data_IF_991278684734
#
_entry.id   IF_991278684734
#
_cell.length_a   1.000
_cell.length_b   1.000
_cell.length_c   1.000
_cell.angle_alpha   90.00
_cell.angle_beta   90.00
_cell.angle_gamma   90.00
#
_symmetry.space_group_name_H-M   'P 1'
#
loop_
_entity.id
_entity.type
_entity.pdbx_description
1 polymer ?
#
# COMPACT_ATOMS: atom_id res chain seq x y z
N UNK A 1 -6.22 44.36 92.02
CA UNK A 1 -5.26 43.58 93.20
C UNK A 1 -4.28 43.11 92.05
N UNK A 2 -2.86 44.38 91.99
CA UNK A 2 -1.38 43.81 92.21
C UNK A 2 -1.11 42.64 92.16
N UNK A 3 0.49 43.59 91.26
CA UNK A 3 1.29 44.17 90.79
C UNK A 3 2.28 43.72 91.06
N UNK A 4 3.42 43.50 89.56
CA UNK A 4 5.09 43.36 89.64
C UNK A 4 5.25 43.07 88.35
N UNK A 5 5.92 43.39 87.39
CA UNK A 5 7.31 44.00 87.17
C UNK A 5 8.50 42.74 87.34
N UNK A 6 9.55 42.82 86.08
CA UNK A 6 10.06 44.07 85.59
C UNK A 6 11.18 42.92 84.35
N UNK A 7 12.13 43.47 83.72
CA UNK A 7 12.94 43.39 83.09
C UNK A 7 13.51 43.22 81.56
N UNK A 8 14.04 43.17 80.93
CA UNK A 8 15.03 44.48 80.41
C UNK A 8 14.99 44.55 78.72
N UNK A 9 15.48 45.93 78.54
CA UNK A 9 15.83 47.02 77.27
C UNK A 9 17.05 46.34 76.47
N UNK A 10 17.54 46.28 75.55
CA UNK A 10 18.41 46.49 74.51
C UNK A 10 17.97 46.99 73.82
N UNK A 11 18.42 48.44 72.69
CA UNK A 11 18.22 48.87 71.62
C UNK A 11 19.41 47.99 70.56
N UNK A 12 18.83 48.13 69.51
CA UNK A 12 19.63 49.01 67.87
C UNK A 12 18.86 48.31 66.65
N UNK A 13 18.74 48.98 66.39
CA UNK A 13 18.77 49.59 64.70
C UNK A 13 19.35 48.50 63.51
N UNK A 14 18.88 48.96 62.48
CA UNK A 14 19.24 48.62 60.99
C UNK A 14 18.75 47.46 59.83
N UNK A 15 17.80 48.11 58.96
CA UNK A 15 18.39 47.44 57.33
C UNK A 15 17.72 46.14 57.75
N UNK A 16 16.65 46.00 56.72
CA UNK A 16 16.24 44.88 55.70
C UNK A 16 17.17 44.85 54.50
N UNK A 17 17.89 43.56 54.80
CA UNK A 17 18.17 42.93 53.63
C UNK A 17 17.90 41.51 53.71
N UNK A 18 16.39 41.23 52.91
CA UNK A 18 16.28 39.53 52.39
C UNK A 18 17.44 38.88 51.59
N UNK A 19 18.54 38.49 52.43
CA UNK A 19 19.21 38.15 51.28
C UNK A 19 18.35 36.01 51.09
N UNK A 20 17.65 36.11 50.40
CA UNK A 20 16.90 34.61 49.86
C UNK A 20 18.82 34.13 49.61
N UNK A 21 19.13 33.22 50.25
CA UNK A 21 19.89 32.14 49.92
C UNK A 21 19.35 31.76 48.74
N UNK A 22 19.51 31.77 47.58
CA UNK A 22 19.64 30.70 46.57
C UNK A 22 20.22 30.26 46.77
N UNK A 23 19.32 28.94 47.77
CA UNK A 23 19.66 27.67 47.34
C UNK A 23 19.66 27.01 45.89
N UNK A 24 21.07 27.11 45.57
CA UNK A 24 21.35 26.38 43.93
C UNK A 24 21.18 24.84 44.04
N UNK A 25 19.63 24.49 43.78
CA UNK A 25 19.49 23.00 43.71
C UNK A 25 20.37 22.74 42.34
N UNK A 26 21.32 22.49 42.85
CA UNK A 26 21.81 21.83 41.20
C UNK A 26 21.10 20.54 40.67
N UNK A 27 20.16 20.60 39.49
CA UNK A 27 19.39 19.79 39.04
C UNK A 27 20.59 19.20 38.35
N UNK A 28 21.37 17.61 39.37
CA UNK A 28 22.24 17.17 38.79
C UNK A 28 21.30 16.13 38.27
N UNK A 29 21.53 15.66 36.14
CA UNK A 29 20.83 15.12 35.41
C UNK A 29 19.18 15.02 34.95
N UNK A 30 19.44 15.80 34.22
CA UNK A 30 18.68 15.45 33.10
C UNK A 30 19.85 15.28 32.12
N UNK A 31 19.60 13.78 31.66
CA UNK A 31 20.31 13.20 31.14
C UNK A 31 20.60 13.40 29.69
N UNK A 32 21.37 14.51 29.20
CA UNK A 32 21.76 14.64 27.52
C UNK A 32 21.35 13.85 26.56
N UNK A 33 20.55 12.82 27.23
CA UNK A 33 19.89 11.42 26.29
C UNK A 33 18.94 11.81 25.32
N UNK A 34 18.50 11.61 24.32
CA UNK A 34 17.54 11.78 23.75
C UNK A 34 17.00 10.59 22.86
N UNK A 35 15.94 10.39 22.83
CA UNK A 35 15.24 9.05 21.99
C UNK A 35 13.92 8.53 22.49
N UNK A 36 13.50 7.44 21.46
CA UNK A 36 12.36 6.78 21.55
C UNK A 36 12.31 5.40 21.52
N UNK A 37 10.81 4.91 21.66
CA UNK A 37 11.35 3.98 21.79
C UNK A 37 9.44 2.97 21.04
N UNK A 38 9.31 2.14 19.89
CA UNK A 38 8.10 1.70 19.34
C UNK A 38 8.49 0.06 19.36
N UNK A 39 7.03 -0.15 19.57
CA UNK A 39 6.54 -1.81 20.01
C UNK A 39 5.91 -1.86 18.90
N UNK A 40 5.84 -2.98 17.92
CA UNK A 40 4.78 -4.01 17.31
C UNK A 40 4.83 -5.34 17.46
N UNK A 41 4.01 -6.32 17.35
CA UNK A 41 3.58 -7.59 17.54
C UNK A 41 4.70 -8.15 17.76
N UNK A 42 5.74 -8.15 17.15
CA UNK A 42 7.03 -9.14 17.51
C UNK A 42 8.25 -9.01 17.87
N UNK A 43 7.87 -7.35 17.89
CA UNK A 43 9.69 -6.82 18.26
C UNK A 43 9.26 -5.41 18.58
N UNK A 44 10.22 -4.17 19.34
CA UNK A 44 10.30 -3.18 20.31
C UNK A 44 11.68 -3.17 19.61
N UNK A 45 11.59 -1.81 19.24
CA UNK A 45 12.86 -0.62 18.19
C UNK A 45 13.04 0.13 19.20
N UNK A 46 13.60 0.36 20.29
CA UNK A 46 14.40 1.62 20.92
C UNK A 46 16.11 2.14 20.39
N UNK A 47 15.63 3.43 20.86
CA UNK A 47 17.04 4.32 20.17
C UNK A 47 17.31 5.05 21.05
N UNK A 48 18.63 5.27 21.47
CA UNK A 48 19.21 6.41 22.42
C UNK A 48 20.48 6.98 22.10
N UNK A 49 20.41 8.32 21.54
CA UNK A 49 20.80 9.42 21.27
C UNK A 49 22.07 10.01 22.27
N UNK A 50 23.55 9.43 22.33
CA UNK A 50 24.43 9.77 23.28
C UNK A 50 24.81 11.21 22.91
N UNK A 51 25.29 12.15 23.73
CA UNK A 51 26.32 13.38 23.91
C UNK A 51 27.52 13.10 22.80
N UNK A 52 27.63 11.99 22.68
CA UNK A 52 29.20 11.73 22.06
C UNK A 52 29.06 11.43 20.23
N UNK A 53 27.96 11.86 20.04
CA UNK A 53 27.72 11.83 18.63
C UNK A 53 27.20 10.14 18.07
N UNK A 54 27.10 9.24 18.78
CA UNK A 54 26.43 8.03 18.87
C UNK A 54 25.05 7.63 19.36
N UNK A 55 24.10 6.93 18.35
CA UNK A 55 22.85 6.57 18.59
C UNK A 55 23.09 4.85 18.76
N UNK A 56 22.93 4.53 19.96
CA UNK A 56 22.42 3.05 20.47
C UNK A 56 21.15 2.48 20.22
N UNK A 57 21.20 1.24 19.42
CA UNK A 57 19.37 0.52 19.00
C UNK A 57 19.59 -0.34 19.77
N UNK A 58 18.51 -0.67 20.09
CA UNK A 58 18.47 -1.98 20.81
C UNK A 58 17.02 -2.57 20.52
N UNK A 59 16.92 -3.99 19.59
CA UNK A 59 15.95 -4.34 18.90
C UNK A 59 15.91 -5.88 19.88
N UNK A 60 14.49 -5.69 20.10
CA UNK A 60 14.30 -6.65 21.68
C UNK A 60 12.63 -7.30 21.04
N UNK A 61 12.46 -8.65 20.87
CA UNK A 61 11.43 -9.52 20.74
C UNK A 61 10.49 -9.36 21.98
N UNK A 62 9.31 -9.49 21.50
CA UNK A 62 8.15 -9.54 22.62
C UNK A 62 8.25 -10.95 22.86
N UNK A 63 8.66 -12.04 22.40
CA UNK A 63 8.34 -13.91 23.06
C UNK A 63 7.70 -14.09 22.52
N UNK A 64 6.49 -13.35 21.61
CA UNK A 64 5.55 -14.36 20.90
C UNK A 64 5.82 -15.12 19.88
N UNK A 65 6.75 -15.12 19.30
CA UNK A 65 7.57 -16.30 18.53
C UNK A 65 9.10 -16.04 18.72
N UNK A 66 9.50 -17.43 18.09
CA UNK A 66 11.12 -16.95 18.32
C UNK A 66 11.97 -16.61 17.55
N UNK A 67 12.62 -16.27 17.83
CA UNK A 67 13.68 -15.29 16.94
C UNK A 67 14.60 -16.00 16.04
N UNK A 68 14.52 -16.01 14.63
CA UNK A 68 15.49 -16.38 13.46
C UNK A 68 16.59 -15.20 13.53
N UNK A 69 16.02 -14.32 13.01
CA UNK A 69 16.87 -13.37 12.79
C UNK A 69 15.49 -11.53 12.67
N UNK A 70 16.07 -10.63 13.32
CA UNK A 70 16.01 -9.27 13.23
C UNK A 70 16.52 -8.37 12.39
N UNK A 71 16.13 -7.37 11.95
CA UNK A 71 16.30 -6.24 11.35
C UNK A 71 16.08 -4.96 11.56
N UNK A 72 16.80 -4.41 11.82
CA UNK A 72 16.52 -2.34 11.39
C UNK A 72 16.78 -2.01 10.01
N UNK A 73 16.38 -1.53 9.30
CA UNK A 73 16.57 -0.30 8.25
C UNK A 73 16.75 1.11 8.30
N UNK A 74 17.51 2.19 8.06
CA UNK A 74 17.66 3.62 7.81
C UNK A 74 16.53 3.98 6.66
N UNK A 75 15.34 4.09 6.49
CA UNK A 75 14.50 4.64 5.55
C UNK A 75 13.22 4.05 5.60
N UNK A 76 12.07 4.68 4.74
CA UNK A 76 11.02 4.37 4.89
C UNK A 76 10.35 3.02 3.57
N UNK A 77 11.29 2.78 2.82
CA UNK A 77 11.05 1.02 2.05
C UNK A 77 12.11 0.61 2.36
N UNK A 78 12.25 -0.93 2.00
CA UNK A 78 13.12 -2.02 2.05
C UNK A 78 14.08 -1.70 0.51
N UNK A 79 13.82 -0.93 -0.34
CA UNK A 79 14.13 -0.62 -1.45
C UNK A 79 15.35 0.55 -0.97
N UNK A 80 16.64 0.19 -1.08
CA UNK A 80 18.03 1.54 -0.90
C UNK A 80 17.79 1.81 0.44
N UNK A 81 17.68 1.34 1.29
CA UNK A 81 17.68 1.47 2.74
C UNK A 81 18.61 0.43 3.15
N UNK A 82 19.66 1.33 3.42
CA UNK A 82 20.96 0.56 4.82
C UNK A 82 20.14 -0.29 5.81
N UNK A 83 20.51 -1.32 6.13
CA UNK A 83 20.02 -2.32 7.00
C UNK A 83 20.89 -2.94 7.80
N UNK A 84 20.66 -3.31 9.17
CA UNK A 84 21.44 -3.72 9.71
C UNK A 84 20.48 -5.41 10.29
N UNK A 85 21.22 -6.34 10.49
CA UNK A 85 20.56 -7.50 10.29
C UNK A 85 21.18 -8.33 11.79
N UNK A 86 20.44 -8.66 12.62
CA UNK A 86 21.35 -9.63 13.57
C UNK A 86 20.32 -11.31 13.43
N UNK A 87 21.50 -12.05 14.01
CA UNK A 87 20.67 -13.10 14.01
C UNK A 87 21.95 -14.10 14.78
N UNK A 88 21.19 -14.99 15.74
CA UNK A 88 21.97 -15.71 17.27
C UNK A 88 22.46 -17.11 15.86
N UNK A 89 23.49 -17.34 16.38
CA UNK A 89 24.35 -18.77 15.55
C UNK A 89 24.52 -19.98 16.70
N UNK A 90 24.34 -21.22 16.11
CA UNK A 90 24.49 -22.48 16.40
C UNK A 90 25.23 -22.90 17.59
N UNK A 91 27.15 -21.55 17.40
CA UNK A 91 27.73 -21.73 18.58
C UNK A 91 27.61 -21.21 19.54
N UNK A 92 26.48 -20.54 19.41
CA UNK A 92 26.36 -19.38 21.01
C UNK A 92 27.11 -17.74 19.79
N UNK A 93 27.62 -17.69 19.25
CA UNK A 93 27.73 -16.42 18.79
C UNK A 93 26.59 -15.13 18.15
N UNK A 94 26.81 -13.97 18.12
CA UNK A 94 25.53 -13.44 17.05
C UNK A 94 26.40 -12.81 16.14
N UNK A 95 25.99 -12.78 14.47
CA UNK A 95 26.20 -12.26 13.25
C UNK A 95 24.98 -11.15 13.21
N UNK A 96 26.42 -9.63 13.38
CA UNK A 96 25.38 -8.36 12.88
C UNK A 96 25.92 -8.51 11.26
N UNK A 97 25.16 -8.26 10.49
CA UNK A 97 25.16 -8.19 8.95
C UNK A 97 25.01 -6.86 8.61
N UNK A 98 25.60 -5.78 8.11
CA UNK A 98 24.71 -4.54 7.40
C UNK A 98 24.70 -4.61 5.66
N UNK A 99 23.77 -4.87 5.53
CA UNK A 99 23.20 -5.05 3.81
C UNK A 99 22.48 -4.04 3.53
N UNK A 100 22.17 -3.94 2.02
CA UNK A 100 21.27 -3.21 1.46
C UNK A 100 20.68 -4.24 0.00
N UNK A 101 19.30 -3.60 -0.25
CA UNK A 101 18.88 -4.42 -1.32
C UNK A 101 18.40 -3.06 -2.30
N UNK A 102 18.36 -3.59 -3.80
CA UNK A 102 17.63 -2.29 -4.81
C UNK A 102 16.39 -2.84 -4.46
N UNK A 103 15.24 -3.53 -4.27
CA UNK A 103 13.83 -3.64 -4.47
C UNK A 103 13.86 -4.41 -3.15
N UNK A 104 12.67 -5.15 -3.23
CA UNK A 104 11.99 -6.20 -2.46
C UNK A 104 12.48 -7.60 -2.74
N UNK A 105 13.99 -8.01 -2.32
CA UNK A 105 14.11 -8.94 -2.89
C UNK A 105 15.89 -9.01 -1.37
N UNK A 106 16.82 -9.92 -1.78
CA UNK A 106 17.17 -10.44 -0.60
C UNK A 106 18.48 -10.02 -0.58
N UNK A 107 18.92 -8.66 0.26
CA UNK A 107 19.49 -8.02 0.74
C UNK A 107 21.28 -8.80 0.97
N UNK A 108 22.38 -7.99 0.05
CA UNK A 108 23.42 -8.06 -0.04
C UNK A 108 24.33 -7.37 1.05
N UNK A 109 25.46 -7.95 1.24
CA UNK A 109 26.16 -7.17 2.29
C UNK A 109 26.82 -6.14 1.73
N UNK A 110 26.84 -4.82 2.54
CA UNK A 110 27.46 -3.13 1.73
C UNK A 110 28.55 -3.48 2.25
N UNK A 111 29.39 -3.33 1.89
CA UNK A 111 30.76 -3.60 1.63
C UNK A 111 31.38 -2.04 2.68
N UNK A 112 31.03 -1.15 2.18
CA UNK A 112 31.16 0.13 3.00
C UNK A 112 29.78 0.88 3.25
N UNK A 113 29.66 0.67 3.96
CA UNK A 113 28.24 1.24 4.67
C UNK A 113 28.23 3.01 5.29
N UNK A 114 27.80 3.75 5.07
CA UNK A 114 27.50 5.08 5.63
C UNK A 114 27.74 5.45 6.65
N UNK A 115 27.06 4.31 7.67
CA UNK A 115 27.23 4.25 8.94
C UNK A 115 27.33 2.89 9.54
N UNK A 116 28.89 2.76 9.92
CA UNK A 116 29.24 1.31 10.26
C UNK A 116 28.49 1.14 11.65
N UNK A 117 27.78 -0.12 11.71
CA UNK A 117 27.31 -0.85 12.77
C UNK A 117 28.49 -1.31 13.90
N UNK A 118 28.09 -1.07 15.47
CA UNK A 118 28.98 -2.02 16.06
C UNK A 118 28.25 -3.00 17.18
N UNK A 119 28.44 -4.06 17.03
CA UNK A 119 27.36 -4.97 17.92
C UNK A 119 28.06 -4.88 19.22
N UNK A 120 27.01 -4.65 20.46
CA UNK A 120 27.30 -4.70 21.74
C UNK A 120 27.01 -6.20 22.43
N UNK A 121 27.62 -7.08 22.59
CA UNK A 121 27.56 -8.47 22.92
C UNK A 121 27.39 -8.37 24.03
N UNK A 122 27.97 -7.34 25.55
CA UNK A 122 27.94 -7.60 26.66
C UNK A 122 26.65 -6.76 27.26
N UNK A 123 25.69 -6.03 26.31
CA UNK A 123 24.65 -5.40 26.52
C UNK A 123 23.41 -6.47 25.79
N UNK A 124 23.54 -7.15 24.84
CA UNK A 124 22.71 -8.13 23.95
C UNK A 124 22.94 -9.18 24.81
N UNK A 125 21.31 -9.87 24.91
CA UNK A 125 20.90 -11.44 25.36
C UNK A 125 20.09 -11.90 24.63
N UNK A 126 20.85 -13.13 24.23
CA UNK A 126 20.59 -13.81 23.27
C UNK A 126 20.75 -15.18 23.50
N UNK A 127 20.82 -15.81 24.82
CA UNK A 127 21.16 -16.76 25.27
C UNK A 127 20.27 -17.30 26.48
N UNK A 128 19.84 -16.55 26.93
CA UNK A 128 18.81 -17.11 28.31
C UNK A 128 17.33 -17.49 27.98
N UNK A 129 16.93 -19.09 28.68
CA UNK A 129 15.67 -19.85 28.18
C UNK A 129 15.13 -18.83 29.05
N UNK A 130 15.06 -17.52 29.78
CA UNK A 130 14.02 -17.32 30.41
C UNK A 130 13.62 -15.84 30.09
N UNK A 131 14.63 -15.20 28.76
CA UNK A 131 13.82 -13.96 28.64
C UNK A 131 14.44 -13.69 27.06
N UNK A 132 13.13 -13.01 26.25
CA UNK A 132 13.61 -12.65 25.06
C UNK A 132 14.41 -12.01 24.65
N UNK A 133 14.96 -12.47 23.76
CA UNK A 133 15.85 -12.36 22.52
C UNK A 133 16.08 -10.07 22.79
N UNK A 134 17.40 -10.10 23.40
CA UNK A 134 17.65 -8.47 22.76
C UNK A 134 19.18 -8.59 22.06
N UNK A 135 18.94 -7.34 21.36
CA UNK A 135 20.29 -7.20 20.17
C UNK A 135 20.44 -5.58 20.37
N UNK A 136 21.73 -5.14 21.09
CA UNK A 136 22.27 -3.95 20.98
C UNK A 136 23.20 -3.86 20.20
N UNK A 137 22.88 -2.65 19.21
CA UNK A 137 24.41 -1.78 18.98
C UNK A 137 24.39 -0.45 18.56
N UNK A 138 25.38 -0.11 17.88
CA UNK A 138 25.60 1.78 17.94
C UNK A 138 26.04 1.59 16.64
N UNK A 139 25.75 2.94 16.36
CA UNK A 139 25.98 3.42 14.70
C UNK A 139 26.67 4.96 15.09
N UNK A 140 27.04 5.56 14.46
CA UNK A 140 27.76 7.44 14.40
C UNK A 140 25.91 7.84 14.08
N UNK A 141 25.59 9.14 15.07
CA UNK A 141 24.40 9.82 15.09
C UNK A 141 24.51 10.65 13.98
N UNK A 142 23.28 10.27 13.45
CA UNK A 142 23.12 11.71 12.12
C UNK A 142 22.31 12.63 12.57
N UNK A 143 22.14 14.19 12.21
CA UNK A 143 21.21 14.89 12.84
C UNK A 143 19.84 14.56 13.38
N UNK A 144 19.94 14.98 14.97
CA UNK A 144 18.91 14.32 15.60
C UNK A 144 17.78 14.71 15.07
N UNK A 145 16.96 13.95 14.25
CA UNK A 145 15.11 14.22 14.06
C UNK A 145 14.16 14.27 14.83
N UNK A 146 12.87 14.48 14.66
CA UNK A 146 11.99 14.31 15.16
C UNK A 146 10.81 13.00 14.56
N UNK A 147 11.82 12.67 13.40
CA UNK A 147 11.25 11.49 12.57
C UNK A 147 12.03 10.85 12.00
N UNK A 148 12.72 9.78 12.71
CA UNK A 148 13.63 9.14 11.77
C UNK A 148 12.66 8.10 11.14
N UNK A 149 12.83 7.86 10.03
CA UNK A 149 12.05 6.81 9.26
C UNK A 149 12.75 5.23 9.34
N UNK A 150 12.26 4.16 10.28
CA UNK A 150 12.86 3.00 10.19
C UNK A 150 11.96 2.13 9.68
N UNK A 151 12.39 0.78 8.47
CA UNK A 151 11.89 -0.18 8.30
C UNK A 151 12.62 -1.01 9.52
N UNK A 152 11.56 -2.40 9.87
CA UNK A 152 11.59 -3.27 10.38
C UNK A 152 11.13 -4.67 9.84
N UNK A 153 11.78 -5.99 10.12
CA UNK A 153 11.94 -6.97 9.94
C UNK A 153 11.78 -8.50 10.67
N UNK A 154 10.73 -9.25 10.83
CA UNK A 154 11.16 -10.36 11.42
C UNK A 154 11.02 -12.00 11.25
N UNK A 155 11.40 -12.40 11.45
CA UNK A 155 11.92 -13.63 10.80
C UNK A 155 12.10 -15.22 11.84
N UNK A 156 11.01 -16.11 12.01
CA UNK A 156 11.54 -17.31 12.89
C UNK A 156 12.74 -18.71 13.01
N UNK A 157 13.12 -18.59 11.23
CA UNK A 157 14.22 -18.96 10.68
C UNK A 157 15.25 -18.42 10.78
N UNK A 158 16.36 -19.29 11.62
CA UNK A 158 17.58 -18.09 11.74
C UNK A 158 18.48 -18.80 10.05
N UNK A 159 19.25 -17.96 9.87
CA UNK A 159 20.47 -18.63 8.78
C UNK A 159 21.06 -19.73 9.24
N UNK A 160 21.31 -20.97 8.35
CA UNK A 160 22.12 -21.65 8.40
C UNK A 160 23.71 -21.49 8.58
N UNK A 161 24.29 -20.46 8.79
CA UNK A 161 25.29 -19.70 8.20
C UNK A 161 25.33 -18.99 8.88
N UNK A 162 26.85 -18.44 9.86
CA UNK A 162 26.92 -17.49 10.97
C UNK A 162 27.81 -16.03 10.05
N UNK A 163 28.30 -16.94 8.56
CA UNK A 163 28.42 -15.75 7.94
C UNK A 163 27.94 -14.50 7.83
N UNK A 164 28.30 -12.82 7.83
CA UNK A 164 27.74 -11.62 7.47
C UNK A 164 26.78 -11.87 5.95
N UNK A 165 27.17 -12.86 4.66
CA UNK A 165 26.89 -12.73 3.46
C UNK A 165 25.53 -14.29 3.62
N UNK A 166 25.65 -14.50 4.72
CA UNK A 166 24.38 -16.42 4.34
C UNK A 166 23.59 -15.75 4.01
N UNK A 167 22.78 -16.31 3.23
CA UNK A 167 21.27 -17.02 2.79
C UNK A 167 20.19 -16.50 4.56
N UNK A 168 19.73 -16.13 3.79
CA UNK A 168 18.28 -15.93 4.54
C UNK A 168 17.37 -15.82 3.92
N UNK A 169 16.37 -16.19 5.08
CA UNK A 169 14.63 -16.90 4.62
C UNK A 169 13.98 -15.09 4.79
N UNK A 170 13.10 -15.28 4.13
CA UNK A 170 12.29 -13.48 4.27
C UNK A 170 11.61 -13.84 5.00
N UNK A 171 11.33 -12.47 5.81
CA UNK A 171 10.67 -12.56 7.28
C UNK A 171 8.91 -12.66 7.16
N UNK A 172 8.48 -13.24 8.24
CA UNK A 172 6.94 -13.32 8.37
C UNK A 172 6.31 -12.40 8.84
N UNK A 173 6.91 -11.05 9.16
CA UNK A 173 6.39 -9.49 10.07
C UNK A 173 7.67 -8.63 9.36
N UNK A 174 6.97 -7.55 8.92
CA UNK A 174 8.06 -6.74 8.57
C UNK A 174 6.86 -5.51 8.62
N UNK A 175 7.40 -4.09 8.74
CA UNK A 175 6.80 -2.99 8.63
C UNK A 175 7.76 -1.52 8.51
N UNK A 176 7.23 -0.27 8.69
CA UNK A 176 7.99 0.75 9.17
C UNK A 176 7.55 1.47 10.36
N UNK A 177 8.19 2.80 10.58
CA UNK A 177 7.52 3.53 11.41
C UNK A 177 8.77 4.67 11.65
N UNK A 178 8.33 5.65 12.60
CA UNK A 178 9.24 7.08 13.07
C UNK A 178 9.59 7.18 13.94
N UNK A 179 11.11 7.57 14.54
CA UNK A 179 11.08 7.48 15.83
C UNK A 179 11.55 8.60 16.03
N UNK A 180 11.04 9.46 16.87
CA UNK A 180 11.90 10.73 17.69
C UNK A 180 12.84 10.63 18.46
N UNK A 181 14.03 11.09 17.36
CA UNK A 181 15.13 10.77 18.12
C UNK A 181 15.78 12.03 19.15
N UNK A 182 14.61 13.09 19.10
CA UNK A 182 15.11 14.67 19.89
C UNK A 182 13.78 14.65 21.34
N UNK A 183 13.34 13.09 21.35
CA UNK A 183 12.65 13.31 22.90
C UNK A 183 13.78 13.45 23.86
N UNK A 184 13.58 13.84 25.31
CA UNK A 184 14.46 13.74 26.33
C UNK A 184 14.18 12.34 27.46
N UNK A 185 14.63 11.71 27.47
CA UNK A 185 15.07 10.62 28.62
C UNK A 185 14.40 11.17 30.17
N UNK A 186 13.64 11.07 30.26
CA UNK A 186 13.05 11.10 31.50
C UNK A 186 12.53 9.92 32.53
N UNK A 187 14.01 9.74 33.36
CA UNK A 187 13.02 8.48 33.65
C UNK A 187 11.89 8.47 34.71
N UNK A 188 10.88 7.76 33.45
CA UNK A 188 9.81 6.75 34.32
C UNK A 188 8.69 7.57 33.22
N UNK A 189 9.04 7.86 32.19
CA UNK A 189 7.85 7.99 30.95
C UNK A 189 8.37 6.90 29.92
N UNK A 190 7.68 5.46 29.92
CA UNK A 190 7.51 4.85 28.79
C UNK A 190 6.65 5.95 27.64
N UNK A 191 7.33 6.36 26.35
CA UNK A 191 7.24 6.91 25.55
C UNK A 191 5.45 6.70 24.95
N UNK A 192 4.60 7.98 24.72
CA UNK A 192 3.43 7.67 24.51
C UNK A 192 2.97 8.16 23.16
N UNK A 193 2.66 6.97 22.17
CA UNK A 193 2.83 6.98 21.12
C UNK A 193 1.45 8.27 20.52
N UNK A 194 1.88 9.02 19.86
CA UNK A 194 1.62 10.40 20.01
C UNK A 194 0.86 10.56 18.18
N UNK A 195 -0.16 9.90 18.13
CA UNK A 195 -0.84 9.66 16.71
C UNK A 195 -1.35 11.15 16.39
N UNK A 196 -0.29 11.87 15.39
CA UNK A 196 -1.14 12.78 14.40
C UNK A 196 -1.44 12.31 13.26
N UNK A 197 -2.97 13.43 12.91
CA UNK A 197 -4.02 13.22 12.11
C UNK A 197 -3.22 13.64 10.70
N UNK A 198 -1.96 12.86 10.30
CA UNK A 198 -1.71 13.11 8.97
C UNK A 198 -1.01 11.84 8.35
N UNK A 199 -1.37 11.28 7.68
CA UNK A 199 -1.59 9.22 7.63
C UNK A 199 0.32 9.51 6.98
N UNK A 200 1.28 8.86 7.48
CA UNK A 200 2.65 8.34 7.32
C UNK A 200 2.83 7.78 5.42
N UNK A 201 4.11 8.34 4.89
CA UNK A 201 3.72 8.22 3.38
C UNK A 201 3.58 6.67 3.25
N UNK A 202 4.15 5.71 4.54
CA UNK A 202 3.91 4.35 4.33
C UNK A 202 2.02 3.81 4.56
N UNK A 203 1.16 4.80 5.14
CA UNK A 203 -0.03 4.56 5.62
C UNK A 203 -0.85 5.01 4.67
N UNK A 204 0.06 6.39 3.64
CA UNK A 204 -0.49 6.64 2.59
C UNK A 204 -0.32 5.78 0.93
N UNK A 205 1.07 5.34 1.11
CA UNK A 205 1.22 4.27 -0.02
C UNK A 205 0.46 2.91 0.49
N UNK A 206 0.07 2.54 1.97
CA UNK A 206 -0.70 1.18 1.79
C UNK A 206 -2.12 1.76 1.31
N UNK A 207 -2.48 3.23 1.71
CA UNK A 207 -3.87 3.07 1.23
C UNK A 207 -3.79 3.41 -0.46
N UNK A 208 -2.89 4.49 -1.13
CA UNK A 208 -3.03 3.84 -2.36
C UNK A 208 -3.09 2.60 -3.26
N UNK A 209 -2.31 1.73 -2.46
CA UNK A 209 -2.59 0.41 -2.85
C UNK A 209 -4.12 -0.41 -3.08
N UNK A 210 -4.23 0.16 -1.75
CA UNK A 210 -5.76 -0.38 -1.21
C UNK A 210 -6.59 -0.08 -2.28
N UNK A 211 -6.99 1.61 -2.61
CA UNK A 211 -7.66 2.15 -3.23
C UNK A 211 -7.59 1.73 -5.06
N UNK A 212 -6.37 1.47 -5.49
CA UNK A 212 -6.14 0.77 -6.73
C UNK A 212 -6.34 -0.08 -6.61
N UNK A 213 -6.29 -0.94 -5.90
CA UNK A 213 -7.50 -2.03 -5.92
C UNK A 213 -9.22 -2.28 -5.75
N UNK A 214 -9.54 -1.89 -5.31
CA UNK A 214 -10.72 -1.02 -5.05
C UNK A 214 -11.36 -1.09 -6.13
N UNK A 215 -10.84 0.63 -7.17
CA UNK A 215 -11.06 0.94 -7.54
C UNK A 215 -11.14 0.34 -9.17
N UNK A 216 -9.98 -0.51 -9.45
CA UNK A 216 -9.63 -1.22 -10.55
C UNK A 216 -10.59 -2.15 -10.61
N UNK A 217 -10.94 -2.23 -9.27
CA UNK A 217 -12.12 -4.07 -9.10
C UNK A 217 -13.64 -3.63 -9.88
N UNK A 218 -13.92 -2.12 -9.10
CA UNK A 218 -15.16 -1.38 -9.61
C UNK A 218 -15.36 -1.68 -11.15
N UNK A 219 -13.82 -0.66 -11.85
CA UNK A 219 -13.95 -0.09 -13.28
C UNK A 219 -13.82 -1.81 -13.90
N UNK A 220 -12.65 -2.84 -13.94
CA UNK A 220 -12.96 -4.18 -14.75
C UNK A 220 -13.58 -4.97 -14.38
N UNK A 221 -13.65 -5.80 -13.27
CA UNK A 221 -14.42 -6.55 -12.61
C UNK A 221 -16.20 -6.41 -12.35
N UNK A 222 -16.73 -5.01 -12.08
CA UNK A 222 -17.90 -4.55 -12.10
C UNK A 222 -18.68 -3.89 -13.49
N UNK A 223 -18.14 -2.58 -14.02
CA UNK A 223 -18.61 -1.97 -15.04
C UNK A 223 -18.11 -2.80 -16.06
N UNK A 224 -17.09 -2.71 -17.19
CA UNK A 224 -16.68 -3.21 -18.14
C UNK A 224 -17.66 -4.36 -18.45
N UNK A 225 -18.23 -5.51 -17.67
CA UNK A 225 -18.89 -6.76 -17.63
C UNK A 225 -20.24 -6.48 -17.78
N UNK A 226 -20.70 -5.68 -16.58
CA UNK A 226 -21.77 -4.53 -16.91
C UNK A 226 -22.38 -4.47 -17.90
N UNK A 227 -21.25 -3.24 -18.69
CA UNK A 227 -22.00 -2.67 -20.23
C UNK A 227 -22.26 -4.10 -20.93
N UNK A 228 -21.14 -5.42 -21.10
CA UNK A 228 -21.16 -5.92 -22.02
C UNK A 228 -22.16 -7.35 -21.72
N UNK A 229 -22.88 -7.52 -20.51
CA UNK A 229 -24.12 -7.69 -20.45
C UNK A 229 -25.02 -7.18 -20.37
N UNK A 230 -25.32 -6.00 -20.00
CA UNK A 230 -26.33 -4.83 -20.86
C UNK A 230 -26.47 -4.94 -22.44
N UNK A 231 -25.46 -4.78 -23.05
CA UNK A 231 -25.52 -5.16 -25.08
C UNK A 231 -25.70 -6.58 -25.07
N UNK A 232 -25.57 -7.23 -24.24
CA UNK A 232 -25.47 -8.50 -24.61
C UNK A 232 -27.12 -8.87 -24.39
N UNK A 233 -27.77 -8.57 -23.18
CA UNK A 233 -29.18 -8.95 -22.87
C UNK A 233 -29.93 -8.21 -23.44
N UNK A 234 -29.95 -7.16 -23.83
CA UNK A 234 -30.72 -5.96 -24.19
C UNK A 234 -30.94 -5.70 -25.73
N UNK A 235 -30.01 -6.08 -26.13
CA UNK A 235 -30.03 -6.12 -27.77
C UNK A 235 -31.20 -6.26 -28.82
N UNK A 236 -31.83 -7.69 -28.03
CA UNK A 236 -33.02 -8.27 -28.53
C UNK A 236 -34.35 -7.87 -28.32
N UNK A 237 -34.50 -6.59 -27.18
CA UNK A 237 -35.50 -5.82 -26.31
C UNK A 237 -35.35 -4.48 -26.57
N UNK A 238 -34.58 -3.47 -26.86
CA UNK A 238 -34.58 -2.40 -26.96
C UNK A 238 -33.37 -1.83 -28.13
N UNK A 239 -33.55 -0.93 -28.54
CA UNK A 239 -32.53 -0.69 -29.49
C UNK A 239 -32.35 0.44 -29.06
N UNK A 240 -31.75 1.28 -27.66
CA UNK A 240 -30.75 1.93 -26.68
C UNK A 240 -30.08 1.09 -26.28
N UNK A 241 -29.96 -0.57 -26.48
CA UNK A 241 -28.99 -1.39 -25.89
C UNK A 241 -27.40 -0.58 -26.39
N UNK A 242 -27.39 -0.20 -27.30
CA UNK A 242 -25.93 0.58 -27.49
C UNK A 242 -25.56 1.78 -26.99
N UNK A 243 -26.59 2.68 -26.98
CA UNK A 243 -26.29 4.17 -25.78
C UNK A 243 -25.60 3.73 -24.53
N UNK A 244 -26.32 2.49 -24.11
CA UNK A 244 -26.56 2.27 -22.16
C UNK A 244 -25.60 1.55 -22.57
N UNK A 245 -24.50 0.91 -23.86
CA UNK A 245 -22.95 -0.22 -23.94
C UNK A 245 -21.96 1.40 -23.71
N UNK A 246 -22.44 1.98 -24.38
CA UNK A 246 -21.50 2.88 -24.95
C UNK A 246 -21.14 4.02 -23.64
N UNK A 247 -22.44 3.95 -22.70
CA UNK A 247 -22.77 5.14 -21.46
C UNK A 247 -21.63 4.17 -20.76
N UNK A 248 -22.18 3.03 -20.32
CA UNK A 248 -20.94 2.29 -19.32
C UNK A 248 -19.73 1.96 -19.65
N UNK A 249 -19.28 1.72 -20.58
CA UNK A 249 -18.23 1.24 -21.28
C UNK A 249 -17.22 2.83 -21.25
N UNK A 250 -17.60 4.27 -21.93
CA UNK A 250 -16.54 5.24 -21.93
C UNK A 250 -16.79 6.24 -20.69
N UNK A 251 -18.23 6.86 -20.55
CA UNK A 251 -18.05 7.48 -19.46
C UNK A 251 -18.27 7.47 -17.85
N UNK A 252 -19.08 6.12 -17.59
CA UNK A 252 -18.53 5.57 -16.27
C UNK A 252 -17.48 4.80 -16.09
N UNK A 253 -16.96 3.46 -16.67
CA UNK A 253 -15.92 2.93 -16.86
C UNK A 253 -14.33 3.89 -16.94
N UNK A 254 -14.46 4.59 -17.67
CA UNK A 254 -13.29 5.44 -18.63
C UNK A 254 -12.92 5.74 -17.33
N UNK A 255 -13.40 7.38 -16.46
CA UNK A 255 -12.79 7.70 -15.62
C UNK A 255 -12.19 7.17 -14.19
N UNK A 256 -12.76 5.49 -14.22
CA UNK A 256 -12.65 4.85 -12.50
C UNK A 256 -11.71 4.44 -13.20
N UNK A 257 -11.15 3.78 -14.60
CA UNK A 257 -10.11 2.86 -14.87
C UNK A 257 -8.96 3.82 -14.78
N UNK A 258 -9.21 4.94 -15.48
CA UNK A 258 -8.16 5.88 -15.06
C UNK A 258 -7.76 6.46 -13.24
N UNK A 259 -8.19 6.47 -12.79
CA UNK A 259 -8.67 6.62 -10.88
C UNK A 259 -7.55 5.61 -10.77
N UNK A 260 -8.23 4.27 -10.86
CA UNK A 260 -7.41 3.18 -10.52
C UNK A 260 -6.14 3.04 -10.78
N UNK A 261 -5.92 3.48 -12.41
CA UNK A 261 -4.64 2.95 -12.87
C UNK A 261 -3.31 4.35 -12.04
N UNK A 262 -3.81 5.31 -12.27
CA UNK A 262 -3.28 6.76 -11.79
C UNK A 262 -2.48 6.13 -10.21
N UNK A 263 -3.88 5.58 -9.62
CA UNK A 263 -3.68 5.27 -8.01
C UNK A 263 -2.30 4.33 -7.75
N UNK A 264 -2.36 3.25 -8.83
CA UNK A 264 -1.27 2.10 -8.84
C UNK A 264 0.30 2.79 -9.22
N UNK A 265 0.02 3.69 -10.08
CA UNK A 265 1.40 4.49 -10.75
C UNK A 265 2.10 5.11 -9.24
N UNK A 266 0.85 6.05 -9.19
CA UNK A 266 1.23 6.75 -7.58
C UNK A 266 2.01 6.01 -6.82
N UNK A 267 1.13 4.64 -6.51
CA UNK A 267 1.46 4.24 -5.12
C UNK A 267 3.38 3.33 -5.77
N UNK A 268 3.69 3.30 -6.76
CA UNK A 268 4.91 2.65 -7.14
C UNK A 268 5.96 3.76 -7.38
N UNK A 269 5.36 4.92 -7.10
CA UNK A 269 6.78 6.34 -7.08
C UNK A 269 6.67 6.59 -5.44
N UNK A 270 5.47 6.67 -4.87
CA UNK A 270 5.90 6.32 -3.27
C UNK A 270 6.51 5.89 -2.36
N UNK A 271 6.33 4.50 -3.18
CA UNK A 271 7.11 3.35 -2.77
C UNK A 271 8.13 3.52 -2.96
N UNK A 272 8.57 4.20 -3.92
CA UNK A 272 10.00 4.16 -4.50
C UNK A 272 10.25 2.55 -5.21
N UNK A 273 9.31 2.05 -5.69
CA UNK A 273 8.96 0.68 -6.44
C UNK A 273 9.57 0.91 -8.53
N UNK A 274 10.29 -0.59 -8.44
CA UNK A 274 10.28 -0.42 -10.03
C UNK A 274 8.66 -0.66 -10.78
N UNK A 275 8.74 -0.26 -11.85
CA UNK A 275 7.48 0.18 -13.05
C UNK A 275 7.73 -1.02 -14.02
N UNK A 276 6.97 -2.20 -14.33
CA UNK A 276 6.99 -2.75 -15.02
C UNK A 276 7.58 -4.00 -14.96
N UNK A 277 8.06 -4.56 -13.43
CA UNK A 277 9.08 -5.49 -13.28
C UNK A 277 8.30 -6.70 -13.03
N UNK A 278 7.60 -6.77 -12.75
CA UNK A 278 6.49 -7.97 -12.66
C UNK A 278 5.45 -8.07 -13.62
N UNK A 279 4.45 -9.03 -13.48
CA UNK A 279 3.30 -10.02 -14.36
C UNK A 279 2.38 -8.82 -14.26
N UNK A 280 1.64 -8.44 -12.90
CA UNK A 280 0.65 -7.89 -12.33
C UNK A 280 0.70 -6.35 -13.04
N UNK A 281 2.26 -5.49 -13.39
CA UNK A 281 2.28 -4.51 -13.47
C UNK A 281 2.31 -4.17 -15.43
N UNK A 282 2.75 -5.15 -15.66
CA UNK A 282 2.85 -5.85 -17.14
C UNK A 282 1.62 -5.89 -18.10
N UNK A 283 0.79 -6.84 -17.40
CA UNK A 283 -0.14 -7.28 -17.76
C UNK A 283 -0.99 -6.15 -17.20
N UNK A 284 -1.53 -5.12 -16.09
CA UNK A 284 -2.42 -4.15 -16.16
C UNK A 284 -1.84 -2.78 -16.92
N UNK A 285 -1.04 -2.62 -17.33
CA UNK A 285 -0.49 -2.28 -18.40
C UNK A 285 -1.12 -2.53 -20.11
N UNK A 286 -0.94 -3.55 -20.12
CA UNK A 286 -1.20 -3.91 -21.58
C UNK A 286 -2.50 -3.78 -21.72
N UNK A 287 -3.70 -3.85 -20.08
CA UNK A 287 -5.14 -4.25 -20.27
C UNK A 287 -5.29 -2.55 -20.55
N UNK A 288 -4.73 -1.85 -19.70
CA UNK A 288 -5.22 -0.59 -20.13
C UNK A 288 -5.15 0.27 -21.05
N UNK A 289 -3.89 -0.27 -21.83
CA UNK A 289 -3.68 0.52 -23.36
C UNK A 289 -5.41 -0.53 -24.50
N UNK A 290 -5.05 -2.00 -24.36
CA UNK A 290 -6.30 -2.77 -24.74
C UNK A 290 -7.81 -1.96 -24.54
N UNK A 291 -8.08 -1.67 -23.03
CA UNK A 291 -8.99 -0.81 -22.97
C UNK A 291 -9.64 0.26 -23.56
N UNK A 292 -8.06 0.93 -24.02
CA UNK A 292 -8.98 2.38 -25.17
C UNK A 292 -8.71 1.66 -26.81
N UNK A 293 -7.71 0.57 -26.79
CA UNK A 293 -7.55 0.17 -28.25
C UNK A 293 -9.50 -0.78 -28.84
N UNK A 294 -9.98 -0.90 -27.29
CA UNK A 294 -11.17 -1.15 -27.56
C UNK A 294 -12.13 -0.65 -27.53
N UNK A 295 -12.58 0.38 -27.30
CA UNK A 295 -12.92 1.85 -27.41
C UNK A 295 -13.14 2.07 -28.42
N UNK A 296 -11.61 2.62 -28.97
CA UNK A 296 -11.40 3.42 -30.39
C UNK A 296 -12.03 2.81 -31.35
N UNK A 297 -11.72 1.22 -31.24
CA UNK A 297 -12.12 -0.15 -32.36
C UNK A 297 -14.18 0.18 -32.64
N UNK A 298 -14.71 0.02 -31.09
CA UNK A 298 -16.14 -0.17 -31.06
C UNK A 298 -16.81 1.34 -31.35
N UNK A 299 -16.04 2.49 -31.53
CA UNK A 299 -16.16 3.69 -32.31
C UNK A 299 -16.42 3.65 -33.54
N UNK A 300 -15.27 3.22 -33.93
CA UNK A 300 -14.70 2.95 -35.29
C UNK A 300 -15.86 1.81 -36.02
N UNK A 301 -15.84 0.74 -35.27
CA UNK A 301 -17.56 0.29 -36.02
C UNK A 301 -19.15 0.98 -36.07
N UNK A 302 -19.12 1.73 -35.17
CA UNK A 302 -19.88 2.23 -35.20
C UNK A 302 -20.46 3.46 -36.20
N UNK A 303 -19.25 4.21 -36.32
CA UNK A 303 -19.29 5.60 -37.25
C UNK A 303 -18.49 5.29 -38.64
N UNK A 304 -17.62 4.54 -38.61
CA UNK A 304 -17.32 4.15 -39.93
C UNK A 304 -18.14 2.66 -40.90
N UNK A 305 -19.52 2.78 -41.11
CA UNK A 305 -20.05 1.95 -41.72
C UNK A 305 -19.88 1.73 -43.09
N UNK A 306 -19.58 0.88 -43.44
CA UNK A 306 -19.24 0.04 -45.02
C UNK A 306 -21.08 0.20 -45.82
N UNK A 307 -21.34 0.82 -46.92
CA UNK A 307 -22.35 1.11 -47.30
C UNK A 307 -23.17 0.01 -48.62
N UNK A 308 -21.74 -1.24 -48.44
CA UNK A 308 -22.84 -2.41 -49.22
C UNK A 308 -22.33 -3.69 -48.23
N UNK A 309 -22.65 -3.69 -47.13
CA UNK A 309 -22.67 -5.02 -45.97
C UNK A 309 -23.84 -5.70 -46.29
N UNK A 310 -23.79 -6.48 -46.91
CA UNK A 310 -25.42 -7.35 -46.73
C UNK A 310 -24.53 -8.12 -45.40
N UNK A 311 -26.05 -8.13 -43.79
CA UNK A 311 -25.53 -8.79 -42.68
C UNK A 311 -24.37 -8.14 -42.12
N UNK A 312 -24.59 -8.74 -41.12
CA UNK A 312 -23.64 -8.53 -39.87
C UNK A 312 -21.82 -8.62 -40.03
N UNK A 313 -21.49 -7.49 -40.02
CA UNK A 313 -19.81 -7.45 -40.48
C UNK A 313 -18.85 -7.93 -39.68
N UNK A 314 -17.98 -8.65 -40.20
CA UNK A 314 -16.67 -9.37 -39.47
C UNK A 314 -16.17 -8.85 -37.94
N UNK A 315 -15.90 -7.21 -38.11
CA UNK A 315 -15.87 -6.31 -37.30
C UNK A 315 -16.52 -6.50 -35.91
N UNK A 316 -17.83 -6.74 -35.92
CA UNK A 316 -18.47 -6.66 -34.76
C UNK A 316 -18.31 -8.17 -33.94
N UNK A 317 -17.72 -9.31 -35.08
CA UNK A 317 -17.32 -10.22 -34.27
C UNK A 317 -16.10 -10.30 -33.36
N UNK A 318 -14.96 -10.07 -33.98
CA UNK A 318 -13.96 -9.36 -33.19
C UNK A 318 -14.20 -8.44 -32.16
N UNK A 319 -14.57 -7.23 -32.47
CA UNK A 319 -15.12 -6.59 -31.14
C UNK A 319 -15.91 -7.54 -29.89
N UNK A 320 -16.24 -7.84 -30.30
CA UNK A 320 -16.85 -8.85 -29.04
C UNK A 320 -16.04 -10.17 -28.29
N UNK A 321 -15.52 -10.43 -29.20
CA UNK A 321 -14.26 -11.32 -28.99
C UNK A 321 -13.14 -10.96 -28.38
N UNK A 322 -12.42 -9.93 -29.17
CA UNK A 322 -11.36 -9.13 -28.00
C UNK A 322 -12.35 -8.23 -26.88
N UNK A 323 -13.61 -7.94 -26.64
CA UNK A 323 -13.92 -7.44 -25.76
C UNK A 323 -13.62 -8.49 -24.47
N UNK A 324 -14.33 -9.58 -25.29
CA UNK A 324 -14.41 -10.71 -23.74
C UNK A 324 -13.19 -11.17 -23.29
N UNK A 325 -12.02 -11.56 -24.40
CA UNK A 325 -10.75 -11.73 -24.07
C UNK A 325 -10.07 -10.24 -22.66
N UNK A 326 -10.39 -9.37 -22.77
CA UNK A 326 -9.75 -7.88 -21.89
C UNK A 326 -10.69 -8.62 -20.70
N UNK A 327 -12.06 -8.59 -20.65
CA UNK A 327 -12.55 -9.33 -19.07
C UNK A 327 -12.04 -10.59 -18.49
N UNK A 328 -11.69 -11.37 -19.38
CA UNK A 328 -11.59 -12.65 -19.07
C UNK A 328 -9.58 -12.79 -18.30
N UNK A 329 -8.79 -12.27 -18.77
CA UNK A 329 -7.58 -11.50 -18.94
C UNK A 329 -7.98 -10.39 -17.32
N UNK A 330 -8.76 -9.39 -17.67
CA UNK A 330 -8.78 -8.76 -16.27
C UNK A 330 -9.25 -9.34 -15.40
N UNK A 331 -9.82 -10.36 -15.34
CA UNK A 331 -10.31 -11.05 -13.77
C UNK A 331 -9.42 -12.24 -13.35
N UNK A 332 -8.38 -12.41 -14.24
CA UNK A 332 -6.27 -13.32 -14.22
C UNK A 332 -5.70 -12.01 -13.33
N UNK A 333 -6.36 -10.85 -13.90
CA UNK A 333 -5.41 -9.55 -13.17
C UNK A 333 -5.96 -9.15 -12.04
N UNK A 334 -6.76 -9.19 -11.57
CA UNK A 334 -7.61 -9.09 -10.19
C UNK A 334 -6.82 -9.76 -9.34
N UNK A 335 -7.11 -11.63 -10.21
CA UNK A 335 -6.72 -12.30 -8.60
C UNK A 335 -5.20 -12.51 -8.49
N UNK A 336 -4.28 -12.13 -9.63
CA UNK A 336 -3.24 -11.89 -9.36
C UNK A 336 -2.83 -10.97 -8.80
N UNK A 337 -3.61 -9.53 -8.75
CA UNK A 337 -3.69 -8.35 -7.68
C UNK A 337 -3.62 -8.82 -6.52
N UNK A 338 -4.46 -9.45 -6.06
CA UNK A 338 -5.21 -9.47 -4.54
C UNK A 338 -4.10 -11.00 -3.85
N UNK A 339 -4.05 -11.50 -4.27
CA UNK A 339 -3.26 -12.96 -4.13
C UNK A 339 -1.72 -12.77 -4.16
N UNK A 340 -1.13 -12.14 -4.82
CA UNK A 340 0.38 -12.22 -4.96
C UNK A 340 1.10 -10.95 -4.63
N UNK A 341 0.01 -9.92 -5.87
CA UNK A 341 0.94 -8.28 -5.53
C UNK A 341 0.37 -7.98 -4.35
N UNK A 342 -0.72 -7.80 -3.84
CA UNK A 342 -1.20 -7.19 -2.61
C UNK A 342 0.28 -7.65 -1.43
N UNK A 343 0.12 -9.17 -0.95
CA UNK A 343 1.16 -9.42 0.00
C UNK A 343 2.76 -8.62 -0.21
N UNK A 344 2.78 -9.11 -1.17
CA UNK A 344 4.14 -8.81 -1.80
C UNK A 344 4.45 -7.30 -1.88
N UNK A 345 3.81 -6.10 -1.86
CA UNK A 345 4.00 -4.57 -1.60
C UNK A 345 3.92 -4.26 -0.55
N UNK A 346 2.68 -5.30 0.37
CA UNK A 346 2.45 -4.51 1.56
C UNK A 346 2.66 -5.22 2.86
N UNK A 347 3.74 -6.72 2.78
CA UNK A 347 3.45 -7.59 3.83
C UNK A 347 2.39 -8.00 4.10
N UNK A 348 1.00 -7.75 3.84
CA UNK A 348 -0.12 -7.78 3.93
C UNK A 348 -0.74 -8.96 3.36
N UNK A 349 -1.92 -10.34 4.30
CA UNK A 349 -2.86 -10.71 3.17
C UNK A 349 -4.00 -10.19 3.13
N UNK A 350 -4.27 -10.24 1.58
CA UNK A 350 -5.63 -9.87 1.78
C UNK A 350 -6.69 -10.16 2.31
N UNK A 351 -7.84 -9.44 2.68
CA UNK A 351 -8.92 -10.14 3.40
C UNK A 351 -9.64 -11.64 2.22
N UNK A 352 -10.05 -12.75 3.35
CA UNK A 352 -10.51 -14.00 2.58
C UNK A 352 -11.65 -13.50 2.01
N UNK A 353 -13.00 -12.23 2.15
CA UNK A 353 -13.94 -12.00 1.57
C UNK A 353 -13.66 -11.51 0.19
N UNK A 354 -11.98 -10.64 0.22
CA UNK A 354 -11.84 -10.38 -1.63
C UNK A 354 -12.04 -11.82 -2.29
N UNK A 355 -11.42 -12.81 -1.96
CA UNK A 355 -11.34 -13.76 -2.33
C UNK A 355 -12.69 -14.91 -2.77
N UNK A 356 -13.78 -14.41 -1.92
CA UNK A 356 -14.90 -15.01 -1.79
C UNK A 356 -15.59 -14.21 -3.28
N UNK A 357 -15.03 -12.91 -2.82
CA UNK A 357 -15.88 -12.00 -3.96
C UNK A 357 -15.82 -11.98 -5.40
N UNK A 358 -14.11 -12.46 -5.21
CA UNK A 358 -13.70 -12.62 -7.07
C UNK A 358 -13.94 -13.39 -7.55
N UNK A 359 -13.92 -14.96 -6.29
CA UNK A 359 -14.60 -15.85 -6.61
C UNK A 359 -16.20 -16.32 -7.86
N UNK A 360 -17.09 -15.59 -6.88
CA UNK A 360 -18.46 -15.58 -6.97
C UNK A 360 -18.46 -14.31 -8.55
N UNK A 361 -17.54 -13.59 -8.78
CA UNK A 361 -18.06 -12.69 -10.01
C UNK A 361 -17.21 -13.34 -11.06
N UNK A 362 -16.51 -14.56 -10.89
CA UNK A 362 -15.48 -14.77 -12.07
C UNK A 362 -16.34 -16.08 -12.44
N UNK A 363 -17.11 -16.85 -11.25
CA UNK A 363 -18.39 -17.97 -11.80
C UNK A 363 -19.53 -16.62 -12.69
N UNK A 364 -19.94 -16.11 -11.60
CA UNK A 364 -21.44 -14.97 -11.91
C UNK A 364 -21.25 -14.66 -13.75
N UNK A 365 -20.48 -13.63 -13.49
CA UNK A 365 -20.81 -13.05 -14.87
C UNK A 365 -20.51 -14.18 -16.10
N UNK A 366 -19.55 -14.89 -16.36
CA UNK A 366 -19.40 -16.04 -17.73
C UNK A 366 -21.19 -16.30 -17.84
N UNK A 367 -21.38 -17.41 -16.53
CA UNK A 367 -22.56 -17.42 -16.73
C UNK A 367 -23.49 -16.56 -17.36
N UNK A 368 -23.83 -15.28 -16.41
CA UNK A 368 -25.18 -14.72 -17.05
C UNK A 368 -24.43 -13.71 -18.67
N UNK A 369 -23.32 -14.26 -19.18
CA UNK A 369 -23.45 -13.69 -20.67
C UNK A 369 -23.51 -15.26 -21.10
N UNK A 370 -23.26 -16.12 -21.05
CA UNK A 370 -23.26 -17.59 -21.70
C UNK A 370 -25.34 -18.02 -21.74
N UNK A 371 -25.93 -17.47 -20.69
CA UNK A 371 -27.13 -17.43 -20.81
C UNK A 371 -27.74 -16.86 -21.77
N UNK A 372 -27.20 -15.28 -21.58
CA UNK A 372 -27.88 -14.59 -22.67
C UNK A 372 -27.63 -14.53 -24.25
N UNK A 373 -26.47 -15.48 -24.33
CA UNK A 373 -26.26 -16.42 -25.61
C UNK A 373 -27.74 -17.17 -26.35
N UNK A 374 -28.36 -17.78 -25.72
CA UNK A 374 -29.68 -18.42 -25.65
C UNK A 374 -30.48 -17.12 -27.04
N UNK A 375 -30.34 -16.26 -26.38
CA UNK A 375 -31.20 -14.96 -27.17
C UNK A 375 -30.34 -14.44 -29.12
N UNK A 376 -29.04 -15.48 -29.21
CA UNK A 376 -28.71 -15.47 -30.42
C UNK A 376 -29.79 -15.42 -31.73
N UNK A 377 -30.35 -16.55 -31.56
CA UNK A 377 -31.43 -17.29 -32.36
C UNK A 377 -32.51 -16.28 -32.76
N UNK A 378 -32.82 -15.50 -32.00
CA UNK A 378 -33.91 -14.05 -32.16
C UNK A 378 -33.10 -13.20 -32.31
N UNK A 379 -32.05 -12.69 -32.04
CA UNK A 379 -30.95 -11.34 -32.17
C UNK A 379 -30.82 -11.74 -33.74
N UNK A 380 -30.56 -12.67 -34.41
CA UNK A 380 -29.47 -12.53 -36.05
C UNK A 380 -30.96 -13.18 -37.21
N UNK A 381 -32.29 -13.27 -36.18
CA UNK A 381 -33.53 -13.26 -37.16
C UNK A 381 -34.35 -11.61 -37.37
N UNK A 382 -34.08 -11.04 -36.17
CA UNK A 382 -34.20 -9.81 -36.42
C UNK A 382 -33.11 -8.90 -37.10
N UNK A 383 -31.76 -8.99 -37.13
CA UNK A 383 -30.57 -8.56 -38.12
C UNK A 383 -31.07 -8.60 -39.47
N UNK A 384 -31.50 -10.11 -39.74
CA UNK A 384 -31.90 -10.32 -41.06
C UNK A 384 -33.23 -9.93 -41.91
N UNK A 385 -34.02 -9.52 -41.15
CA UNK A 385 -35.53 -9.00 -40.72
C UNK A 385 -34.99 -7.91 -41.74
N UNK A 386 -34.35 -6.88 -41.06
CA UNK A 386 -33.61 -5.82 -41.63
C UNK A 386 -33.36 -5.62 -42.50
N UNK A 387 -32.44 -6.92 -43.22
CA UNK A 387 -32.05 -6.86 -44.52
C UNK A 387 -32.81 -6.87 -45.90
N UNK A 388 -34.22 -7.71 -45.81
CA UNK A 388 -35.19 -7.92 -46.72
C UNK A 388 -36.25 -7.23 -46.97
N UNK A 389 -36.29 -5.34 -46.74
CA UNK A 389 -37.40 -4.61 -47.18
C UNK A 389 -36.43 -4.25 -48.21
N UNK A 390 -36.72 -4.21 -49.77
CA UNK A 390 -36.53 -4.03 -51.18
C UNK A 390 -37.59 -2.64 -51.35
N UNK A 391 -38.58 -2.29 -50.72
CA UNK A 391 -39.46 -1.35 -51.32
C UNK A 391 -39.14 0.48 -50.55
N UNK A 392 -38.07 0.58 -50.70
CA UNK A 392 -37.57 2.23 -50.66
C UNK A 392 -38.01 3.30 -49.76
N UNK A 393 -38.03 2.85 -48.62
CA UNK A 393 -38.63 3.69 -47.55
C UNK A 393 -37.76 3.01 -46.16
N UNK A 394 -36.36 3.12 -46.19
CA UNK A 394 -35.77 2.61 -45.08
C UNK A 394 -36.55 3.27 -43.49
N UNK A 395 -36.41 2.22 -42.83
CA UNK A 395 -36.99 2.76 -41.17
C UNK A 395 -36.25 3.94 -40.64
N UNK A 396 -34.71 4.24 -41.29
CA UNK A 396 -34.38 5.38 -40.78
C UNK A 396 -34.70 6.83 -41.33
N UNK A 397 -35.28 6.52 -43.14
CA UNK A 397 -35.86 7.47 -43.14
C UNK A 397 -37.41 8.17 -42.48
N UNK A 398 -38.12 7.03 -41.80
CA UNK A 398 -39.38 7.23 -41.02
C UNK A 398 -39.15 7.76 -39.80
N UNK A 399 -37.69 7.13 -39.00
CA UNK A 399 -37.53 8.08 -37.75
C UNK A 399 -36.69 9.36 -37.98
N UNK A 400 -36.14 9.39 -39.01
CA UNK A 400 -35.68 11.28 -39.19
C UNK A 400 -36.76 11.94 -39.80
N UNK A 401 -38.06 11.45 -39.97
CA UNK A 401 -38.94 12.13 -40.44
C UNK A 401 -39.97 12.65 -38.99
N UNK A 402 -40.13 11.61 -38.22
CA UNK A 402 -40.55 11.66 -36.54
C UNK A 402 -39.85 12.41 -35.60
N UNK A 403 -38.80 12.41 -36.01
CA UNK A 403 -37.61 13.67 -34.90
C UNK A 403 -37.57 14.57 -35.72
N UNK A 404 -38.01 15.03 -36.85
CA UNK A 404 -38.00 16.27 -37.60
C UNK A 404 -39.65 17.17 -37.54
N UNK A 405 -40.80 15.79 -37.38
CA UNK A 405 -42.16 16.52 -36.66
C UNK A 405 -42.22 17.47 -35.35
N UNK A 406 -41.22 16.56 -34.24
CA UNK A 406 -41.32 16.76 -33.51
C UNK A 406 -40.23 18.21 -33.17
N UNK A 407 -39.57 18.74 -33.54
CA UNK A 407 -38.75 19.73 -33.87
C UNK A 407 -39.23 21.15 -34.33
N UNK A 408 -40.43 21.01 -35.20
CA UNK A 408 -41.20 22.06 -35.81
C UNK A 408 -42.67 22.52 -35.21
N UNK A 409 -42.69 21.81 -33.86
CA UNK A 409 -44.09 22.08 -32.91
C UNK A 409 -43.84 23.13 -31.54
N UNK A 410 -42.62 23.42 -31.03
CA UNK A 410 -42.26 24.09 -30.01
C UNK A 410 -41.16 25.54 -30.90
#
# INVERSE_FOLDING_TARGET
MAFIRFLSAVLFSLVVVQASAAMQTRDTNSSDLTGDSICVELMCISATVFPNSTTQYNLSSTGSKTVGWIAMGFGSTMANSPMVIIWPNSDGSVTLSQRAAPAHVMPTVDSNPAREASLDVGLSNFASSNSNPSFIYTVPSVASTDAQAIVWAFATAAPDDSSPSATINEHIDAGTFNLNLTIPFTAGTVPTSSSGSGRSPQEEHVHMIRMHGIVCTIGFLGLLPLGALLARWLRTFSTRWFLGHWFIQTILSGPVIIAGVTLGILAVNLGQGMHLDDTHKNLGAALFVLYFAQLLFGAGIHFIKSRSATGRQPQNYAHALVGLTIIGLSYWQVGIGYSQEYPKTTGMTAPEAVAVVWIFWVAAIPVAYLMGLLLLRRQYRQESGIVMHPNGSSSAGIMQQEMRSTLRTE
#
